data_IF_025684091131
#
_entry.id   IF_025684091131
#
_cell.length_a   1.000
_cell.length_b   1.000
_cell.length_c   1.000
_cell.angle_alpha   90.00
_cell.angle_beta   90.00
_cell.angle_gamma   90.00
#
_symmetry.space_group_name_H-M   'P 1'
#
loop_
_entity.id
_entity.type
_entity.pdbx_description
1 polymer ?
#
# COMPACT_ATOMS: atom_id res chain seq x y z
N UNK A 1 21.25 -25.75 12.06
CA UNK A 1 21.64 -24.52 11.90
C UNK A 1 20.96 -23.20 12.31
N UNK A 2 21.29 -22.52 13.47
CA UNK A 2 20.71 -21.22 13.87
C UNK A 2 20.52 -20.92 12.44
N UNK A 3 18.93 -20.12 11.33
CA UNK A 3 19.55 -19.21 10.32
C UNK A 3 19.94 -17.47 11.08
N UNK A 4 21.18 -17.07 10.93
CA UNK A 4 21.48 -15.47 11.32
C UNK A 4 20.17 -14.89 10.36
N UNK A 5 19.69 -13.98 11.28
CA UNK A 5 18.53 -12.92 10.57
C UNK A 5 19.38 -11.77 9.49
N UNK A 6 19.19 -11.05 8.46
CA UNK A 6 20.08 -10.24 7.74
C UNK A 6 19.99 -9.37 8.50
N UNK A 7 20.19 -8.33 8.03
CA UNK A 7 20.62 -7.17 9.20
C UNK A 7 21.18 -5.99 7.67
N UNK A 8 20.14 -4.94 7.55
CA UNK A 8 20.71 -3.96 6.48
C UNK A 8 22.29 -3.42 6.75
N UNK A 9 22.37 -3.62 5.18
CA UNK A 9 23.93 -3.20 4.80
C UNK A 9 24.06 -1.74 5.41
N UNK A 10 23.13 -0.70 4.91
CA UNK A 10 23.01 0.31 5.53
C UNK A 10 21.77 1.44 6.12
N UNK A 11 22.01 2.48 6.86
CA UNK A 11 21.00 3.41 7.73
C UNK A 11 20.36 3.75 6.60
N UNK A 12 20.93 4.18 4.98
CA UNK A 12 20.42 4.63 3.85
C UNK A 12 19.38 3.57 3.11
N UNK A 13 20.21 2.43 3.22
CA UNK A 13 19.56 1.16 2.84
C UNK A 13 17.90 1.29 3.32
N UNK A 14 18.01 1.03 4.66
CA UNK A 14 17.13 1.14 5.44
C UNK A 14 15.74 2.06 5.22
N UNK A 15 16.33 3.55 5.23
CA UNK A 15 15.33 4.73 4.74
C UNK A 15 14.97 4.45 3.67
N UNK A 16 15.32 4.06 2.51
CA UNK A 16 15.10 3.95 1.29
C UNK A 16 14.08 2.57 1.38
N UNK A 17 14.69 1.62 1.37
CA UNK A 17 13.22 1.04 1.69
C UNK A 17 11.88 1.17 2.53
N UNK A 18 12.02 1.66 3.51
CA UNK A 18 10.95 2.46 4.16
C UNK A 18 9.88 3.48 3.42
N UNK A 19 10.89 4.07 2.77
CA UNK A 19 10.60 5.60 1.81
C UNK A 19 9.64 4.57 0.21
N UNK A 20 10.56 3.70 0.36
CA UNK A 20 9.44 2.95 -1.38
C UNK A 20 8.73 1.75 -0.59
N UNK A 21 8.26 1.04 0.25
CA UNK A 21 7.11 0.97 0.79
C UNK A 21 5.67 1.81 0.82
N UNK A 22 6.39 3.38 1.72
CA UNK A 22 5.11 4.14 1.91
C UNK A 22 5.03 4.79 0.62
N UNK A 23 5.79 5.26 -0.51
CA UNK A 23 5.12 5.64 -1.49
C UNK A 23 5.11 4.73 -2.44
N UNK A 24 3.16 4.87 -2.48
CA UNK A 24 2.32 3.96 -3.56
C UNK A 24 1.62 4.30 -4.46
N UNK A 25 0.91 3.57 -5.04
CA UNK A 25 -0.45 3.66 -5.81
C UNK A 25 -1.66 4.77 -4.76
N UNK A 26 -1.72 4.13 -3.64
CA UNK A 26 -2.43 4.80 -2.64
C UNK A 26 -2.31 6.46 -3.26
N UNK A 27 -0.75 7.47 -2.72
CA UNK A 27 -1.04 8.19 -2.99
C UNK A 27 -0.77 8.92 -4.42
N UNK A 28 -1.43 8.25 -5.35
CA UNK A 28 -1.36 8.28 -6.47
C UNK A 28 -2.91 8.69 -7.28
N UNK A 29 -3.49 7.29 -6.72
CA UNK A 29 -5.04 7.60 -7.31
C UNK A 29 -6.17 7.91 -6.01
N UNK A 30 -6.11 7.65 -4.92
CA UNK A 30 -6.71 7.24 -4.16
C UNK A 30 -6.37 8.68 -3.05
N UNK A 31 -5.39 8.86 -2.60
CA UNK A 31 -5.40 10.70 -2.26
C UNK A 31 -5.82 11.35 -2.94
N UNK A 32 -5.76 11.63 -4.20
CA UNK A 32 -5.87 12.63 -5.10
C UNK A 32 -7.95 12.74 -5.40
N UNK A 33 -8.21 11.09 -5.18
CA UNK A 33 -9.79 10.91 -5.46
C UNK A 33 -10.55 11.06 -3.99
N UNK A 34 -9.87 11.44 -2.80
CA UNK A 34 -10.68 11.50 -1.51
C UNK A 34 -10.66 12.82 -1.49
N UNK A 35 -9.40 13.27 -1.59
CA UNK A 35 -9.18 15.02 -1.81
C UNK A 35 -9.85 15.65 -2.70
N UNK A 36 -10.79 15.13 -3.69
CA UNK A 36 -11.61 15.51 -4.41
C UNK A 36 -12.80 15.38 -4.72
N UNK A 37 -13.25 14.25 -3.70
CA UNK A 37 -14.89 14.49 -3.19
C UNK A 37 -15.11 14.92 -1.64
N UNK A 38 -14.11 15.25 -0.90
CA UNK A 38 -13.85 15.50 0.34
C UNK A 38 -13.88 16.91 0.99
N UNK A 39 -14.28 17.41 -0.27
CA UNK A 39 -13.81 19.01 0.29
C UNK A 39 -12.06 19.59 0.34
N UNK A 40 -11.70 19.03 -0.81
CA UNK A 40 -10.37 19.38 -1.18
C UNK A 40 -9.40 20.40 -0.01
N UNK A 41 -9.03 21.25 -0.21
CA UNK A 41 -7.92 21.69 0.84
C UNK A 41 -8.45 21.56 2.25
N UNK A 42 -9.49 21.56 2.49
CA UNK A 42 -9.98 21.53 3.95
C UNK A 42 -9.24 19.90 4.63
N UNK A 43 -9.61 18.98 3.52
CA UNK A 43 -9.62 18.01 3.60
C UNK A 43 -7.81 17.74 3.83
N UNK A 44 -7.09 18.14 3.11
CA UNK A 44 -5.73 17.98 3.29
C UNK A 44 -5.29 18.85 4.54
N UNK A 45 -5.50 19.70 4.83
CA UNK A 45 -5.47 20.23 6.42
C UNK A 45 -5.92 19.14 7.48
N UNK A 46 -6.42 18.79 7.69
CA UNK A 46 -7.53 17.74 8.55
C UNK A 46 -6.20 16.32 8.19
N UNK A 47 -5.91 15.69 7.25
CA UNK A 47 -5.20 14.79 6.63
C UNK A 47 -3.94 14.80 7.53
N UNK A 48 -3.48 15.79 7.04
CA UNK A 48 -1.92 16.58 7.40
C UNK A 48 -1.79 16.64 8.83
N UNK A 49 -2.82 16.84 10.06
CA UNK A 49 -3.03 17.19 11.36
C UNK A 49 -3.17 15.50 11.71
N UNK A 50 -3.75 14.58 11.46
CA UNK A 50 -3.75 13.51 11.49
C UNK A 50 -2.27 12.12 11.50
N UNK A 51 -2.10 12.76 9.99
CA UNK A 51 -0.45 12.24 10.08
C UNK A 51 0.70 12.32 10.75
N UNK A 52 0.35 13.79 11.25
CA UNK A 52 1.24 14.34 12.89
C UNK A 52 1.14 13.46 13.80
N UNK A 53 -0.21 14.04 14.35
CA UNK A 53 -0.58 13.56 15.42
C UNK A 53 -0.53 11.87 15.79
N UNK A 54 -1.17 11.40 14.64
CA UNK A 54 -1.43 9.60 14.74
C UNK A 54 -0.24 8.68 13.91
N UNK A 55 -0.32 9.30 12.86
CA UNK A 55 0.59 8.24 12.00
C UNK A 55 1.90 8.49 12.21
N UNK A 56 2.88 9.61 12.31
CA UNK A 56 4.30 9.33 13.07
C UNK A 56 4.11 8.96 14.20
N UNK A 57 3.70 9.52 15.23
CA UNK A 57 3.83 7.95 16.16
C UNK A 57 3.62 6.91 16.14
N UNK A 58 2.67 6.34 15.87
CA UNK A 58 2.04 5.27 15.06
C UNK A 58 3.35 4.35 14.70
N UNK A 59 3.68 4.80 13.34
CA UNK A 59 4.62 4.27 12.52
C UNK A 59 6.19 4.18 13.41
N UNK A 60 6.64 5.26 14.13
CA UNK A 60 7.48 5.09 14.98
C UNK A 60 7.62 3.98 15.83
N UNK A 61 6.22 3.60 16.22
CA UNK A 61 5.88 2.75 17.45
C UNK A 61 6.71 1.56 16.63
N UNK A 62 5.87 1.14 15.30
CA UNK A 62 6.30 -0.16 14.99
C UNK A 62 7.75 -0.44 14.47
N UNK A 63 7.83 0.54 13.76
CA UNK A 63 9.89 0.49 13.69
C UNK A 63 10.06 0.20 14.64
N UNK A 64 10.19 1.22 16.21
CA UNK A 64 10.75 0.59 17.34
C UNK A 64 10.68 -1.09 18.02
N UNK A 65 9.51 -1.25 18.01
CA UNK A 65 8.86 -3.06 18.23
C UNK A 65 9.56 -3.54 17.19
N UNK A 66 9.09 -3.71 16.14
CA UNK A 66 10.25 -4.37 14.95
C UNK A 66 11.61 -4.42 14.85
N UNK A 67 12.32 -3.86 15.50
CA UNK A 67 13.65 -3.69 15.93
C UNK A 67 14.06 -4.40 17.39
N UNK A 68 12.80 -3.95 18.18
CA UNK A 68 13.03 -5.05 19.71
C UNK A 68 12.72 -6.22 19.64
N UNK A 69 11.54 -6.43 18.38
CA UNK A 69 11.34 -8.02 18.56
C UNK A 69 12.56 -8.94 17.59
N UNK A 70 12.88 -8.12 16.47
CA UNK A 70 13.94 -8.57 15.81
C UNK A 70 13.53 -10.64 14.90
N UNK A 71 12.11 -10.38 14.61
CA UNK A 71 10.81 -11.03 14.38
C UNK A 71 9.91 -10.83 13.50
N UNK A 72 9.22 -11.46 12.68
CA UNK A 72 8.12 -11.38 12.10
C UNK A 72 6.59 -10.55 13.29
N UNK A 73 5.60 -10.70 12.24
CA UNK A 73 4.68 -9.73 12.98
C UNK A 73 4.16 -10.62 14.18
N UNK A 74 3.44 -11.74 13.72
CA UNK A 74 3.04 -12.82 14.97
C UNK A 74 4.54 -13.50 16.10
N UNK A 75 5.36 -13.94 15.61
CA UNK A 75 6.46 -14.13 16.27
C UNK A 75 6.99 -12.95 17.44
N UNK A 76 7.02 -11.81 16.98
CA UNK A 76 7.36 -10.91 17.43
C UNK A 76 6.44 -10.30 18.48
N UNK A 77 5.16 -10.13 18.43
CA UNK A 77 4.57 -10.14 19.14
C UNK A 77 4.21 -10.77 20.39
N UNK A 78 4.18 -12.30 20.08
CA UNK A 78 4.51 -12.83 21.08
C UNK A 78 5.79 -13.46 21.58
N UNK A 79 7.49 -12.92 21.12
CA UNK A 79 8.51 -12.47 21.66
C UNK A 79 8.59 -11.51 23.13
N UNK A 80 7.72 -10.38 22.77
CA UNK A 80 7.55 -8.82 23.19
C UNK A 80 6.23 -9.12 24.20
N UNK A 81 5.59 -9.86 24.58
CA UNK A 81 4.10 -10.03 25.39
C UNK A 81 4.61 -11.73 26.42
N UNK A 82 3.54 -11.44 27.00
CA UNK A 82 3.59 -12.21 28.23
C UNK A 82 3.16 -13.81 27.67
N UNK A 83 3.10 -15.10 27.68
CA UNK A 83 2.16 -16.25 27.40
C UNK A 83 0.39 -15.87 27.45
N UNK A 84 0.06 -16.21 26.47
CA UNK A 84 -1.16 -16.42 26.84
C UNK A 84 -1.94 -14.48 26.68
N UNK A 85 -1.12 -13.76 26.18
CA UNK A 85 -1.45 -12.38 26.41
C UNK A 85 -2.29 -12.46 24.37
N UNK A 86 -3.31 -10.86 24.92
CA UNK A 86 -4.03 -10.60 23.68
C UNK A 86 -3.65 -10.14 22.74
N UNK A 87 -2.71 -9.28 23.19
CA UNK A 87 -1.58 -8.72 22.34
C UNK A 87 -0.83 -9.50 20.60
N UNK A 88 -1.30 -10.67 21.11
CA UNK A 88 -1.01 -11.87 20.18
C UNK A 88 -1.79 -11.53 19.03
N UNK A 89 -2.95 -11.67 19.12
CA UNK A 89 -4.03 -11.11 17.82
C UNK A 89 -3.65 -9.91 17.49
N UNK A 90 -2.89 -8.68 17.40
CA UNK A 90 -2.71 -7.91 16.94
C UNK A 90 -1.71 -8.49 15.42
N UNK A 91 -0.55 -9.41 15.73
CA UNK A 91 -0.19 -9.92 15.14
C UNK A 91 -0.73 -10.87 13.82
N UNK A 92 -1.69 -10.97 14.08
CA UNK A 92 -2.49 -11.59 13.02
C UNK A 92 -3.35 -11.15 12.44
N UNK A 93 -4.26 -9.99 12.94
CA UNK A 93 -4.88 -8.92 12.85
C UNK A 93 -3.85 -8.12 11.29
N UNK A 94 -2.80 -7.70 11.72
CA UNK A 94 -1.62 -7.17 11.07
C UNK A 94 -0.95 -8.29 9.59
N UNK A 95 -1.40 -9.52 10.03
CA UNK A 95 -1.28 -10.64 8.36
C UNK A 95 -2.63 -10.60 7.74
N UNK A 96 -3.95 -10.37 8.37
CA UNK A 96 -4.85 -10.53 8.09
C UNK A 96 -4.97 -9.21 7.26
N UNK A 97 -4.88 -8.27 7.36
CA UNK A 97 -5.10 -7.10 6.80
C UNK A 97 -4.01 -7.03 5.64
N UNK A 98 -2.71 -7.01 5.90
CA UNK A 98 -1.58 -7.20 4.69
C UNK A 98 -2.22 -8.09 3.42
N UNK A 99 -2.65 -9.15 3.47
CA UNK A 99 -3.34 -10.67 2.86
C UNK A 99 -4.57 -9.68 1.50
N UNK A 100 -5.47 -8.72 2.53
CA UNK A 100 -6.79 -8.37 1.69
C UNK A 100 -6.54 -7.34 1.21
N UNK A 101 -4.98 -6.67 1.62
CA UNK A 101 -4.67 -5.51 0.94
C UNK A 101 -3.82 -6.12 -0.04
N UNK A 102 -3.18 -7.46 -0.05
CA UNK A 102 -2.32 -7.59 -1.71
C UNK A 102 -3.65 -7.82 -2.29
N UNK A 103 -4.35 -8.25 -2.11
CA UNK A 103 -5.81 -9.30 -3.47
C UNK A 103 -5.83 -7.87 -4.13
N UNK A 104 -6.42 -6.80 -3.84
CA UNK A 104 -6.66 -5.32 -4.49
C UNK A 104 -6.56 -4.71 -5.03
N UNK A 105 -4.54 -4.88 -4.22
CA UNK A 105 -3.76 -3.87 -5.20
C UNK A 105 -3.23 -4.50 -6.29
N UNK A 106 -3.13 -5.89 -6.25
CA UNK A 106 -2.79 -6.90 -7.77
C UNK A 106 -3.67 -6.32 -8.68
N UNK A 107 -4.93 -6.27 -8.32
CA UNK A 107 -5.68 -5.58 -9.21
C UNK A 107 -5.81 -4.22 -10.12
N UNK A 108 -5.66 -3.30 -9.17
CA UNK A 108 -5.20 -1.98 -9.39
C UNK A 108 -3.99 -1.91 -10.21
N UNK A 109 -2.97 -2.65 -9.73
CA UNK A 109 -1.44 -3.19 -10.83
C UNK A 109 -1.96 -3.34 -11.68
N UNK A 110 -2.64 -4.24 -11.99
CA UNK A 110 -3.23 -5.31 -13.17
C UNK A 110 -3.72 -3.47 -14.32
N UNK A 111 -4.91 -2.97 -14.03
CA UNK A 111 -5.37 -1.75 -14.48
C UNK A 111 -4.07 -0.94 -15.09
N UNK A 112 -2.63 -0.67 -13.85
CA UNK A 112 -2.05 -0.16 -14.48
C UNK A 112 -1.02 -0.27 -15.47
N UNK A 113 -1.07 -1.73 -15.46
CA UNK A 113 0.14 -2.35 -16.63
C UNK A 113 -0.62 -2.57 -17.80
N UNK A 114 -2.51 -2.58 -18.00
CA UNK A 114 -2.90 -2.22 -19.35
C UNK A 114 -2.90 -0.79 -19.69
N UNK A 115 -3.55 -0.03 -19.12
CA UNK A 115 -3.12 1.51 -19.04
C UNK A 115 -1.27 1.99 -19.62
N UNK A 116 -0.71 1.45 -19.14
CA UNK A 116 0.64 1.44 -19.72
C UNK A 116 0.95 0.80 -21.15
N UNK A 117 0.09 -0.34 -21.39
CA UNK A 117 0.78 -0.90 -22.85
C UNK A 117 -0.42 0.10 -23.82
N UNK A 118 -1.51 0.55 -23.08
CA UNK A 118 -2.57 1.04 -24.28
C UNK A 118 -1.72 2.77 -25.02
N UNK A 119 -1.52 3.48 -23.51
CA UNK A 119 -0.55 4.30 -23.56
C UNK A 119 0.67 4.34 -24.46
N UNK A 120 1.63 3.20 -24.79
CA UNK A 120 2.69 2.87 -25.27
C UNK A 120 2.19 2.49 -26.51
N UNK A 121 1.20 1.76 -26.90
CA UNK A 121 0.33 1.90 -28.15
C UNK A 121 -0.05 2.79 -29.14
N UNK A 122 -0.40 3.89 -28.11
CA UNK A 122 -0.51 5.54 -29.26
C UNK A 122 -2.33 5.56 -28.95
N UNK A 123 -3.25 4.40 -28.40
CA UNK A 123 -4.68 4.13 -28.29
C UNK A 123 -5.20 5.63 -27.66
N UNK A 124 -4.47 5.54 -26.67
CA UNK A 124 -4.77 6.61 -25.80
C UNK A 124 -4.66 8.25 -25.59
N UNK A 125 -3.79 8.63 -27.09
CA UNK A 125 -3.26 9.89 -27.52
C UNK A 125 -4.45 10.62 -28.04
N UNK A 126 -4.55 11.85 -27.81
CA UNK A 126 -5.62 12.81 -28.89
C UNK A 126 -7.35 13.06 -28.25
N UNK A 127 -7.26 11.69 -27.28
CA UNK A 127 -8.69 11.27 -26.86
C UNK A 127 -9.42 12.44 -25.75
N UNK A 128 -10.62 12.83 -25.66
CA UNK A 128 -11.36 13.64 -25.38
C UNK A 128 -11.80 13.05 -23.85
N UNK A 129 -12.03 13.89 -22.64
CA UNK A 129 -12.24 13.53 -21.18
C UNK A 129 -13.47 12.73 -21.74
N UNK A 130 -14.28 12.43 -22.25
CA UNK A 130 -15.50 11.45 -22.48
C UNK A 130 -15.09 10.23 -22.85
N UNK A 131 -14.16 10.36 -23.85
CA UNK A 131 -13.50 9.07 -24.66
C UNK A 131 -12.88 8.29 -23.12
N UNK A 132 -11.76 9.09 -22.75
CA UNK A 132 -11.31 8.49 -21.81
C UNK A 132 -11.98 7.73 -20.65
N UNK A 133 -13.35 8.86 -20.09
CA UNK A 133 -14.32 7.59 -19.36
C UNK A 133 -14.56 6.13 -19.80
N UNK A 134 -14.94 6.46 -21.48
CA UNK A 134 -15.59 5.63 -22.14
C UNK A 134 -14.74 4.05 -22.79
N UNK A 135 -13.22 4.59 -22.73
CA UNK A 135 -12.22 3.61 -22.58
C UNK A 135 -11.91 2.70 -21.19
N UNK A 136 -12.10 3.80 -20.57
CA UNK A 136 -11.94 2.81 -19.16
C UNK A 136 -13.20 1.96 -18.53
N UNK A 137 -14.78 2.82 -18.99
CA UNK A 137 -15.55 1.50 -18.90
C UNK A 137 -15.62 0.13 -19.22
N UNK A 138 -15.05 0.21 -20.50
CA UNK A 138 -14.93 -0.53 -22.06
C UNK A 138 -13.90 -1.91 -21.27
N UNK A 139 -12.77 -0.76 -20.45
CA UNK A 139 -11.62 -2.18 -20.04
C UNK A 139 -12.02 -2.52 -18.90
N UNK A 140 -13.44 -2.18 -17.53
CA UNK A 140 -13.97 -2.58 -16.86
C UNK A 140 -14.73 -3.54 -17.29
N UNK A 141 -15.87 -3.83 -18.36
CA UNK A 141 -16.24 -4.57 -18.88
C UNK A 141 -15.81 -5.78 -19.38
N UNK A 142 -14.42 -5.52 -19.99
CA UNK A 142 -14.03 -6.65 -20.73
C UNK A 142 -13.11 -8.06 -19.92
N UNK A 143 -13.99 -9.20 -19.22
CA UNK A 143 -13.57 -10.28 -18.38
C UNK A 143 -12.07 -10.43 -18.82
N UNK A 144 -12.19 -10.77 -19.83
CA UNK A 144 -10.35 -11.50 -20.55
C UNK A 144 -9.61 -10.88 -20.40
N UNK A 145 -9.80 -9.29 -20.44
CA UNK A 145 -8.87 -8.12 -20.86
C UNK A 145 -8.16 -7.75 -19.40
N UNK A 146 -9.26 -7.61 -18.54
CA UNK A 146 -8.77 -7.92 -16.85
C UNK A 146 -8.29 -8.88 -16.60
N UNK A 147 -8.55 -10.40 -16.77
CA UNK A 147 -7.93 -11.33 -16.42
C UNK A 147 -6.45 -11.52 -16.68
N UNK A 148 -6.11 -11.32 -18.03
CA UNK A 148 -4.97 -10.91 -18.43
C UNK A 148 -3.77 -10.18 -18.04
N UNK A 149 -4.47 -8.65 -17.15
CA UNK A 149 -3.31 -8.09 -16.72
C UNK A 149 -3.27 -8.29 -15.22
N UNK A 150 -4.67 -8.83 -14.57
CA UNK A 150 -4.36 -8.54 -13.09
C UNK A 150 -4.62 -10.70 -12.38
N UNK A 151 -4.35 -11.68 -13.34
CA UNK A 151 -3.36 -12.44 -13.25
C UNK A 151 -2.15 -12.67 -12.79
#
# INVERSE_FOLDING_TARGET
>A
MEKQREAWGSRFAFIMAAAGFAIGLGNMWRFPYLTGTHGGGAFVLVYVTVCVLIGIPVFTMEIALGRKARAGNILGMRKLTKKGSPWVAFGWLGVLAAFFICTYYMQIMGWLFGYIVKTATGQLSGLTSEQYKSAFDGFMANPVELTIYTA
#
